data_IF_536516431394
#
_entry.id   IF_536516431394
#
_cell.length_a   1.000
_cell.length_b   1.000
_cell.length_c   1.000
_cell.angle_alpha   90.00
_cell.angle_beta   90.00
_cell.angle_gamma   90.00
#
_symmetry.space_group_name_H-M   'P 1'
#
loop_
_entity.id
_entity.type
_entity.pdbx_description
1 polymer ?
#
# COMPACT_ATOMS: atom_id res chain seq x y z
N UNK A 1 27.92 -12.89 -9.03
CA UNK A 1 25.98 -12.71 -9.51
C UNK A 1 25.94 -11.75 -9.70
N UNK A 2 25.48 -11.12 -10.58
CA UNK A 2 25.11 -9.51 -10.89
C UNK A 2 24.10 -8.65 -10.30
N UNK A 3 24.19 -8.14 -9.34
CA UNK A 3 23.26 -7.70 -8.46
C UNK A 3 21.73 -7.08 -9.34
N UNK A 4 20.40 -7.14 -8.63
CA UNK A 4 19.25 -7.25 -8.74
C UNK A 4 18.80 -6.89 -7.90
N UNK A 5 18.25 -5.97 -7.82
CA UNK A 5 16.99 -4.63 -6.51
C UNK A 5 15.82 -4.86 -6.48
N UNK A 6 15.35 -4.65 -5.37
CA UNK A 6 13.58 -4.69 -5.45
C UNK A 6 12.96 -3.70 -4.10
N UNK A 7 12.29 -3.12 -4.12
CA UNK A 7 11.39 -2.47 -3.51
C UNK A 7 10.07 -2.63 -3.51
N UNK A 8 9.73 -2.61 -1.71
CA UNK A 8 8.02 -2.79 -1.67
C UNK A 8 7.57 -1.40 -1.06
N UNK A 9 6.44 -1.34 -2.09
CA UNK A 9 6.12 0.01 -2.02
C UNK A 9 4.61 0.07 -1.74
N UNK A 10 4.52 0.66 -0.15
CA UNK A 10 2.82 0.42 0.42
C UNK A 10 2.76 1.20 0.60
N UNK A 11 1.57 2.15 -0.14
CA UNK A 11 0.56 3.32 -0.24
C UNK A 11 -0.58 3.00 1.31
N UNK A 12 -0.86 4.03 2.11
CA UNK A 12 -1.42 3.88 3.35
C UNK A 12 -2.17 5.14 3.17
N UNK A 13 -3.33 5.04 2.84
CA UNK A 13 -4.13 6.37 2.49
C UNK A 13 -5.72 5.53 3.17
N UNK A 14 -6.25 6.77 4.27
CA UNK A 14 -7.94 6.79 4.70
C UNK A 14 -8.25 8.44 3.89
N UNK A 15 -9.70 8.89 3.77
CA UNK A 15 -9.83 10.06 3.80
C UNK A 15 -10.03 10.71 5.03
N UNK A 16 -10.30 11.43 5.13
CA UNK A 16 -10.30 12.55 6.90
C UNK A 16 -12.31 11.80 7.25
N UNK A 17 -11.84 11.02 7.81
CA UNK A 17 -13.41 10.09 8.52
C UNK A 17 -13.34 10.45 10.28
N UNK A 18 -12.21 10.88 10.53
CA UNK A 18 -12.48 11.62 12.36
C UNK A 18 -13.23 12.64 12.45
N UNK A 19 -14.49 12.03 13.12
CA UNK A 19 -15.80 13.04 13.08
C UNK A 19 -16.25 13.17 12.30
N UNK A 20 -16.35 11.86 11.36
CA UNK A 20 -17.42 12.01 10.21
C UNK A 20 -17.97 10.92 10.29
N UNK A 21 -18.75 10.43 11.53
CA UNK A 21 -19.51 8.96 11.28
C UNK A 21 -18.49 7.84 11.94
N UNK A 22 -19.38 6.72 12.47
CA UNK A 22 -18.57 5.89 12.74
C UNK A 22 -18.61 4.41 12.05
N UNK A 23 -20.18 3.89 11.49
CA UNK A 23 -20.22 2.77 10.78
C UNK A 23 -21.73 2.74 10.28
N UNK A 24 -21.41 2.30 8.87
CA UNK A 24 -20.54 1.22 8.32
C UNK A 24 -19.40 2.48 7.78
N UNK A 25 -19.73 3.56 7.43
CA UNK A 25 -18.51 4.21 7.02
C UNK A 25 -18.28 5.23 7.59
N UNK A 26 -16.73 5.63 8.12
CA UNK A 26 -16.46 6.66 8.97
C UNK A 26 -15.41 6.18 9.80
N UNK A 27 -14.96 6.58 11.22
CA UNK A 27 -13.91 6.16 12.13
C UNK A 27 -13.52 4.60 12.38
N UNK A 28 -14.53 3.95 12.02
CA UNK A 28 -14.43 2.37 12.04
C UNK A 28 -13.44 2.00 11.11
N UNK A 29 -13.13 2.67 9.63
CA UNK A 29 -12.22 2.15 8.59
C UNK A 29 -10.92 2.91 8.97
N UNK A 30 -10.69 3.69 9.96
CA UNK A 30 -9.20 4.08 10.45
C UNK A 30 -9.16 2.93 11.77
N UNK A 31 -9.75 2.34 12.26
CA UNK A 31 -9.56 1.91 13.53
C UNK A 31 -9.32 0.62 12.81
N UNK A 32 -10.33 -0.16 12.35
CA UNK A 32 -9.85 -1.58 11.79
C UNK A 32 -8.48 -1.60 10.74
N UNK A 33 -8.53 -0.27 10.07
CA UNK A 33 -6.85 -0.43 9.39
C UNK A 33 -5.66 -0.14 10.23
N UNK A 34 -5.89 1.22 11.60
CA UNK A 34 -4.77 0.97 12.08
C UNK A 34 -4.59 -0.86 13.30
N UNK A 35 -5.57 -1.34 14.11
CA UNK A 35 -5.60 -2.51 14.39
C UNK A 35 -5.04 -3.56 13.89
N UNK A 36 -5.72 -3.52 12.17
CA UNK A 36 -5.05 -5.15 11.55
C UNK A 36 -4.37 -5.00 10.94
N UNK A 37 -4.03 -3.45 9.71
CA UNK A 37 -2.70 -3.27 9.07
C UNK A 37 -1.31 -2.13 9.97
N UNK A 38 -1.50 -1.25 10.42
CA UNK A 38 -0.54 -0.31 10.49
C UNK A 38 0.19 -0.75 11.58
N UNK A 39 -0.60 -1.51 12.66
CA UNK A 39 0.31 -1.40 13.99
C UNK A 39 0.94 -2.85 14.38
N UNK A 40 0.45 -3.91 13.02
CA UNK A 40 0.91 -5.42 12.82
C UNK A 40 2.28 -5.33 11.62
N UNK A 41 1.52 -3.64 10.76
CA UNK A 41 2.85 -3.75 9.88
C UNK A 41 4.17 -3.07 10.50
N UNK A 42 4.07 -2.34 11.78
CA UNK A 42 5.14 -1.84 12.49
C UNK A 42 5.74 -2.49 13.49
N UNK A 43 4.90 -3.84 13.71
CA UNK A 43 5.39 -4.85 14.72
C UNK A 43 6.86 -5.42 14.06
N UNK A 44 6.04 -5.44 12.39
CA UNK A 44 6.75 -6.48 11.57
C UNK A 44 7.88 -6.01 11.20
N UNK A 45 8.44 -4.63 10.79
CA UNK A 45 9.28 -3.59 10.63
C UNK A 45 10.49 -3.45 11.58
N UNK A 46 9.88 -3.45 12.45
CA UNK A 46 10.56 -2.51 13.99
C UNK A 46 11.24 -4.10 14.04
N UNK A 47 10.73 -5.33 14.40
CA UNK A 47 11.41 -6.44 14.81
C UNK A 47 12.57 -6.68 13.97
N UNK A 48 12.47 -6.53 12.43
CA UNK A 48 14.01 -6.95 11.21
C UNK A 48 14.21 -5.56 11.03
N UNK A 49 14.10 -4.24 11.58
CA UNK A 49 14.81 -3.25 11.51
C UNK A 49 15.82 -3.21 12.61
N UNK A 50 16.19 -4.11 13.58
CA UNK A 50 16.88 -4.54 14.79
C UNK A 50 18.27 -5.23 13.95
N UNK A 51 18.94 -5.61 12.28
CA UNK A 51 19.69 -5.72 12.26
C UNK A 51 20.68 -4.50 11.42
N UNK A 52 19.88 -3.29 11.47
CA UNK A 52 20.74 -2.29 11.16
C UNK A 52 20.98 -2.04 9.37
N UNK A 53 20.07 -2.92 8.11
CA UNK A 53 20.20 -2.81 7.12
C UNK A 53 18.57 -1.85 6.64
N UNK A 54 18.71 -1.70 5.54
CA UNK A 54 17.45 -1.26 4.78
C UNK A 54 16.71 -2.98 4.84
N UNK A 55 14.83 -2.46 4.89
CA UNK A 55 14.47 -3.24 4.59
C UNK A 55 13.58 -3.80 3.17
N UNK A 56 14.15 -2.64 2.73
CA UNK A 56 13.90 -2.25 0.96
C UNK A 56 11.82 -2.13 1.06
N UNK A 57 11.84 -1.27 2.19
CA UNK A 57 10.25 -0.58 2.26
C UNK A 57 9.97 0.79 2.22
N UNK A 58 9.70 0.74 1.30
CA UNK A 58 9.23 2.44 1.05
C UNK A 58 7.97 2.45 1.34
N UNK A 59 7.19 3.19 2.29
CA UNK A 59 6.10 3.60 3.33
C UNK A 59 5.54 5.08 2.81
N UNK A 60 4.67 4.73 1.85
CA UNK A 60 3.90 6.42 1.19
C UNK A 60 2.71 6.89 2.87
N UNK A 61 2.85 7.65 3.56
CA UNK A 61 1.76 8.23 4.22
C UNK A 61 1.43 9.47 3.59
N UNK A 62 -0.42 9.13 3.50
CA UNK A 62 -0.61 10.37 3.10
C UNK A 62 -0.91 11.62 3.69
N UNK A 63 -0.53 12.99 3.84
CA UNK A 63 -0.39 13.79 4.74
C UNK A 63 -2.21 14.06 5.93
N UNK A 64 -3.23 13.54 5.01
CA UNK A 64 -4.47 13.35 5.46
C UNK A 64 -4.79 12.39 6.36
N UNK A 65 -4.29 11.14 6.10
CA UNK A 65 -3.66 9.95 7.50
C UNK A 65 -2.77 10.43 8.39
N UNK A 66 -1.76 11.11 8.09
CA UNK A 66 -0.88 11.25 9.10
C UNK A 66 -1.56 12.31 10.32
N UNK A 67 -2.44 13.41 9.58
CA UNK A 67 -2.99 13.99 10.70
C UNK A 67 -4.12 12.82 11.57
N UNK A 68 -4.90 12.16 10.73
CA UNK A 68 -5.80 11.39 11.88
C UNK A 68 -4.93 10.53 12.90
N UNK A 69 -3.97 9.78 12.69
CA UNK A 69 -3.03 8.71 13.07
C UNK A 69 -2.54 9.74 14.09
N UNK A 70 -2.43 10.86 14.28
CA UNK A 70 -1.57 11.57 15.33
C UNK A 70 -2.46 12.10 16.19
N UNK A 71 -3.85 12.67 16.15
CA UNK A 71 -4.56 12.82 16.29
C UNK A 71 -5.38 12.83 17.78
N UNK A 72 -5.13 13.09 18.81
CA UNK A 72 -5.33 12.67 20.68
C UNK A 72 -6.90 12.30 20.48
N UNK A 73 -7.85 12.51 19.74
CA UNK A 73 -9.02 11.58 19.68
C UNK A 73 -9.01 10.67 19.08
N UNK A 74 -8.19 10.68 18.34
CA UNK A 74 -8.20 9.08 17.74
C UNK A 74 -7.91 8.47 18.70
N UNK A 75 -6.42 8.75 19.40
CA UNK A 75 -6.05 7.76 20.12
C UNK A 75 -7.11 7.23 21.08
N UNK A 76 -8.07 8.41 21.60
CA UNK A 76 -9.34 8.08 22.50
C UNK A 76 -10.12 6.98 21.81
N UNK A 77 -10.49 7.11 20.50
CA UNK A 77 -11.48 6.20 19.98
C UNK A 77 -10.89 5.00 19.59
N UNK A 78 -9.45 4.95 19.26
CA UNK A 78 -8.56 3.78 18.99
C UNK A 78 -9.00 2.98 20.09
N UNK A 79 -8.35 3.36 21.82
CA UNK A 79 -8.76 2.46 22.84
C UNK A 79 -10.17 2.12 22.91
N UNK A 80 -10.96 2.76 22.56
CA UNK A 80 -12.35 2.49 23.12
C UNK A 80 -12.83 1.05 21.83
N UNK A 81 -11.96 1.46 20.71
CA UNK A 81 -12.95 0.11 19.81
C UNK A 81 -12.09 -1.02 20.38
N UNK A 82 -10.68 -1.03 20.45
CA UNK A 82 -10.24 -2.31 21.02
C UNK A 82 -10.72 -2.82 22.46
N UNK A 83 -11.26 -2.03 23.08
CA UNK A 83 -12.05 -2.61 24.40
C UNK A 83 -13.16 -3.13 23.70
N UNK A 84 -13.92 -2.19 23.05
CA UNK A 84 -15.16 -3.05 22.49
C UNK A 84 -15.02 -4.15 21.70
N UNK A 85 -14.24 -4.40 20.51
CA UNK A 85 -13.70 -5.57 20.19
C UNK A 85 -13.18 -6.60 20.89
N UNK A 86 -12.03 -6.45 22.03
CA UNK A 86 -11.91 -7.43 23.01
C UNK A 86 -13.45 -7.76 24.17
N UNK A 87 -14.31 -7.43 23.97
CA UNK A 87 -15.40 -7.44 24.60
C UNK A 87 -16.35 -8.31 23.72
N UNK A 88 -16.49 -7.98 22.82
CA UNK A 88 -17.02 -8.80 21.78
C UNK A 88 -16.68 -10.17 21.52
N UNK A 89 -15.08 -10.41 21.71
CA UNK A 89 -14.34 -11.75 21.30
C UNK A 89 -14.84 -12.56 22.91
N UNK A 90 -14.62 -11.73 23.75
CA UNK A 90 -15.12 -12.70 25.30
C UNK A 90 -16.25 -13.14 25.44
N UNK A 91 -17.36 -12.68 24.52
CA UNK A 91 -18.70 -12.67 24.64
C UNK A 91 -19.03 -14.17 23.41
N UNK A 92 -18.28 -13.55 22.15
CA UNK A 92 -18.66 -14.96 21.40
C UNK A 92 -18.04 -16.67 21.91
N UNK A 93 -16.57 -16.34 22.54
CA UNK A 93 -16.13 -16.86 23.24
C UNK A 93 -17.19 -17.66 24.38
N UNK A 94 -17.84 -16.90 25.36
CA UNK A 94 -18.50 -17.38 26.61
C UNK A 94 -20.12 -18.16 25.44
N UNK A 95 -20.16 -17.71 24.55
CA UNK A 95 -21.73 -18.16 23.87
C UNK A 95 -21.04 -19.63 23.31
N UNK A 96 -19.93 -19.71 22.12
CA UNK A 96 -19.74 -20.64 21.23
C UNK A 96 -19.10 -21.65 22.63
N UNK A 97 -18.50 -21.81 23.72
CA UNK A 97 -18.08 -22.56 24.35
C UNK A 97 -19.37 -23.72 24.97
N UNK A 98 -20.63 -22.43 25.18
CA UNK A 98 -21.75 -23.17 25.99
C UNK A 98 -22.70 -23.85 24.46
N UNK A 99 -22.34 -24.12 23.55
CA UNK A 99 -22.68 -24.69 22.10
C UNK A 99 -22.16 -25.49 21.84
N UNK A 100 -21.61 -25.75 22.84
CA UNK A 100 -20.24 -27.53 21.91
C UNK A 100 -19.44 -26.84 20.81
N UNK A 101 -19.01 -25.30 20.26
CA UNK A 101 -18.49 -25.13 19.07
C UNK A 101 -17.12 -24.84 19.68
N UNK A 102 -16.15 -25.55 20.41
CA UNK A 102 -14.65 -25.84 20.47
C UNK A 102 -14.09 -24.96 19.57
N UNK A 103 -13.89 -25.21 18.27
CA UNK A 103 -12.84 -24.88 17.19
C UNK A 103 -12.92 -23.07 17.63
N UNK A 104 -14.26 -22.88 16.92
CA UNK A 104 -14.68 -21.64 17.35
C UNK A 104 -14.92 -20.67 18.20
N UNK A 105 -14.61 -21.47 19.47
CA UNK A 105 -14.38 -20.65 20.24
C UNK A 105 -12.93 -20.88 20.70
N UNK A 106 -11.97 -21.52 20.51
CA UNK A 106 -10.56 -21.34 20.33
C UNK A 106 -10.20 -19.80 19.78
N UNK A 107 -11.27 -19.69 18.06
CA UNK A 107 -10.61 -18.35 17.45
C UNK A 107 -11.29 -17.16 17.91
N UNK A 108 -12.51 -17.14 18.60
CA UNK A 108 -12.52 -16.55 19.43
C UNK A 108 -11.75 -15.86 21.07
N UNK A 109 -11.27 -16.89 21.36
CA UNK A 109 -9.80 -16.53 22.37
C UNK A 109 -8.87 -16.45 21.48
N UNK A 110 -8.39 -16.37 19.73
CA UNK A 110 -7.35 -15.62 19.44
C UNK A 110 -7.66 -14.17 19.10
N UNK A 111 -8.79 -13.76 18.39
CA UNK A 111 -9.31 -12.77 18.68
C UNK A 111 -8.80 -11.70 19.64
N UNK A 112 -9.97 -12.63 21.18
CA UNK A 112 -9.31 -11.98 22.26
C UNK A 112 -7.98 -11.55 22.37
N UNK A 113 -6.81 -12.65 21.95
CA UNK A 113 -5.49 -11.91 22.51
C UNK A 113 -5.01 -11.48 21.61
N UNK A 114 -5.76 -10.80 19.98
CA UNK A 114 -5.04 -10.38 18.95
C UNK A 114 -5.22 -8.74 19.31
N UNK A 115 -6.62 -8.39 19.61
CA UNK A 115 -6.90 -7.11 20.34
C UNK A 115 -6.57 -6.53 21.54
N UNK A 116 -6.34 -7.50 22.71
CA UNK A 116 -5.34 -7.33 24.11
C UNK A 116 -4.59 -7.06 23.69
N UNK A 117 -3.74 -7.91 22.53
CA UNK A 117 -1.87 -7.36 22.38
C UNK A 117 -1.99 -5.87 22.01
N UNK A 118 -2.81 -5.50 21.03
CA UNK A 118 -2.88 -4.32 20.22
C UNK A 118 -3.07 -3.30 20.99
N UNK A 119 -3.62 -3.40 22.28
CA UNK A 119 -4.46 -2.58 23.65
C UNK A 119 -3.01 -2.17 24.16
N UNK A 120 -2.23 -3.47 24.67
CA UNK A 120 -1.36 -3.13 25.34
C UNK A 120 0.22 -2.69 24.68
N UNK A 121 0.46 -2.91 23.50
CA UNK A 121 0.97 -2.02 22.69
C UNK A 121 1.20 -0.45 22.47
N UNK A 122 -0.62 -0.25 21.59
CA UNK A 122 -0.76 0.92 21.79
C UNK A 122 -0.84 1.71 23.56
N UNK A 123 -0.73 1.26 24.30
CA UNK A 123 -0.70 1.91 25.36
C UNK A 123 0.44 1.70 25.77
N UNK A 124 1.73 0.82 25.20
CA UNK A 124 2.89 0.63 25.82
C UNK A 124 3.76 1.70 25.56
N UNK A 125 5.11 0.98 26.11
CA UNK A 125 5.97 2.14 25.97
C UNK A 125 6.18 2.70 24.47
N UNK A 126 6.17 2.40 23.57
CA UNK A 126 6.05 3.38 22.01
C UNK A 126 5.04 4.48 22.13
N UNK A 127 4.13 4.43 22.71
CA UNK A 127 3.31 5.53 22.88
C UNK A 127 2.18 5.42 21.59
N UNK A 128 1.21 6.27 21.75
CA UNK A 128 -0.07 6.15 20.49
C UNK A 128 0.29 6.51 19.31
N UNK A 129 1.14 7.20 19.21
CA UNK A 129 0.99 8.11 17.89
C UNK A 129 1.97 6.99 16.96
N UNK A 130 1.14 6.39 16.23
CA UNK A 130 1.57 5.43 15.06
C UNK A 130 2.92 6.36 13.99
N UNK A 131 2.50 7.43 13.63
CA UNK A 131 3.59 8.12 12.59
C UNK A 131 4.48 8.14 13.32
N UNK A 132 4.89 8.94 14.66
CA UNK A 132 6.18 8.74 15.60
C UNK A 132 6.69 7.51 15.63
N UNK A 133 6.04 6.26 15.57
CA UNK A 133 6.94 4.59 15.47
C UNK A 133 7.04 4.46 14.25
N UNK A 134 6.94 4.84 13.41
CA UNK A 134 7.15 4.23 11.81
C UNK A 134 8.56 5.68 11.45
N UNK A 135 8.02 7.11 12.14
CA UNK A 135 9.12 8.07 12.12
C UNK A 135 10.81 7.44 12.52
N UNK A 136 10.74 6.78 13.54
CA UNK A 136 11.66 5.78 14.34
C UNK A 136 12.71 4.53 13.07
N UNK A 137 11.83 4.07 12.47
CA UNK A 137 12.38 3.24 11.69
C UNK A 137 12.72 4.35 10.76
N UNK A 138 12.40 5.08 9.82
CA UNK A 138 13.20 5.75 9.50
C UNK A 138 14.70 6.65 9.40
N UNK A 139 14.57 6.80 10.68
CA UNK A 139 15.76 7.50 11.22
C UNK A 139 16.78 6.45 11.49
N UNK A 140 16.38 4.95 11.83
CA UNK A 140 17.47 4.14 11.99
C UNK A 140 17.93 3.77 10.46
N UNK A 141 17.00 4.25 9.31
CA UNK A 141 17.89 3.70 8.01
C UNK A 141 17.05 2.33 7.68
N UNK A 142 15.78 2.24 8.06
CA UNK A 142 15.27 0.75 7.62
C UNK A 142 14.18 0.14 7.01
N UNK A 143 14.05 2.01 6.82
CA UNK A 143 12.74 1.91 5.94
C UNK A 143 12.89 3.82 5.24
N UNK A 144 12.31 4.02 4.00
CA UNK A 144 11.81 5.01 3.54
C UNK A 144 10.60 5.24 3.44
N UNK A 145 10.38 6.45 4.22
CA UNK A 145 8.91 7.72 4.53
C UNK A 145 8.52 8.65 3.06
N UNK A 146 7.43 8.36 2.18
CA UNK A 146 7.48 9.17 0.93
C UNK A 146 5.95 10.40 1.29
N UNK A 147 5.59 11.13 0.92
CA UNK A 147 4.59 12.06 1.05
C UNK A 147 3.70 11.74 0.30
N UNK A 148 2.35 12.22 -0.44
CA UNK A 148 1.84 12.08 -1.37
C UNK A 148 1.10 13.34 -1.23
N UNK A 149 0.09 13.88 -2.22
CA UNK A 149 -0.83 15.01 -1.99
C UNK A 149 -1.42 15.15 -0.44
N UNK A 150 -1.81 16.84 -0.29
CA UNK A 150 -2.48 16.94 1.16
C UNK A 150 -3.42 16.14 1.48
N UNK A 151 -4.62 15.81 0.52
CA UNK A 151 -5.74 15.24 0.85
C UNK A 151 -5.81 14.02 -0.45
N UNK A 152 -4.72 13.43 -0.64
CA UNK A 152 -5.32 12.18 -2.11
C UNK A 152 -6.09 13.21 -3.28
N UNK A 153 -5.47 14.41 -3.76
CA UNK A 153 -6.51 14.66 -4.62
C UNK A 153 -5.74 14.12 -5.62
N UNK A 154 -6.81 14.54 -6.77
CA UNK A 154 -6.33 13.85 -7.62
C UNK A 154 -5.64 14.66 -8.70
N UNK A 155 -4.55 15.04 -8.93
CA UNK A 155 -3.80 16.09 -9.20
C UNK A 155 -4.04 16.57 -10.93
N UNK A 156 -3.62 15.34 -11.81
CA UNK A 156 -4.32 15.95 -13.33
C UNK A 156 -5.69 16.28 -13.44
N UNK A 157 -6.11 16.41 -13.10
CA UNK A 157 -8.06 16.96 -12.55
C UNK A 157 -8.35 18.10 -11.72
N UNK A 158 -7.26 18.35 -11.11
CA UNK A 158 -7.50 19.49 -10.65
C UNK A 158 -7.10 20.77 -10.92
N UNK A 159 -7.88 22.12 -10.99
CA UNK A 159 -8.53 23.47 -12.11
C UNK A 159 -7.33 24.04 -12.06
N UNK A 160 -6.87 23.85 -11.94
CA UNK A 160 -5.33 25.10 -11.71
C UNK A 160 -3.95 24.34 -11.28
N UNK A 161 -3.24 24.61 -11.88
CA UNK A 161 -1.65 24.39 -11.43
C UNK A 161 -1.23 24.87 -9.99
N UNK A 162 -1.77 26.14 -10.22
CA UNK A 162 -2.13 26.71 -8.30
C UNK A 162 -2.59 25.52 -7.51
N UNK A 163 -3.59 24.92 -7.82
CA UNK A 163 -4.45 23.98 -6.79
C UNK A 163 -3.36 22.53 -6.19
N UNK A 164 -3.23 22.20 -7.23
CA UNK A 164 -1.92 21.00 -8.06
C UNK A 164 -1.20 21.31 -6.94
N UNK A 165 -0.40 22.53 -6.88
CA UNK A 165 1.09 22.64 -6.50
C UNK A 165 0.55 23.03 -4.81
N UNK A 166 -0.49 23.93 -4.39
CA UNK A 166 -0.94 23.74 -3.00
C UNK A 166 -0.79 22.11 -2.53
N UNK A 167 -1.49 21.58 -2.96
CA UNK A 167 -1.85 20.27 -2.25
C UNK A 167 -0.06 19.16 -2.19
N UNK A 168 0.86 19.91 -2.77
CA UNK A 168 2.10 19.32 -2.78
C UNK A 168 2.63 20.05 -2.05
N UNK A 169 2.89 21.65 -1.79
CA UNK A 169 3.31 22.63 -0.86
C UNK A 169 2.86 21.88 0.77
N UNK A 170 1.80 21.72 1.29
CA UNK A 170 0.65 21.52 1.98
C UNK A 170 1.67 19.96 2.49
N UNK A 171 1.95 19.23 1.71
CA UNK A 171 1.81 17.72 2.11
C UNK A 171 3.52 18.11 2.47
N UNK A 172 4.58 18.33 1.73
CA UNK A 172 5.79 18.79 2.19
C UNK A 172 5.84 19.42 3.33
N UNK A 173 4.88 20.37 3.53
CA UNK A 173 5.15 21.33 5.17
C UNK A 173 4.32 19.67 6.46
N UNK A 174 3.75 19.05 5.98
CA UNK A 174 3.14 17.73 6.89
C UNK A 174 4.13 16.82 6.87
N UNK A 175 5.11 16.26 6.17
CA UNK A 175 5.79 15.52 5.97
C UNK A 175 7.36 16.08 6.81
N UNK A 176 7.29 17.17 7.13
CA UNK A 176 8.49 17.88 7.99
C UNK A 176 8.13 17.92 9.17
N UNK A 177 6.69 18.47 9.58
CA UNK A 177 6.50 17.96 11.02
C UNK A 177 6.80 17.13 11.38
N UNK A 178 5.81 16.19 10.67
CA UNK A 178 5.99 14.53 11.15
C UNK A 178 6.83 13.68 11.62
N UNK A 179 7.70 13.89 10.56
CA UNK A 179 8.93 13.05 10.34
C UNK A 179 10.56 13.90 10.42
N UNK A 180 9.84 15.23 10.97
CA UNK A 180 11.45 16.09 11.04
C UNK A 180 12.37 16.44 10.02
N UNK A 181 12.29 16.20 8.54
CA UNK A 181 12.60 16.16 7.04
C UNK A 181 11.89 16.41 6.31
N UNK A 182 12.82 16.99 4.86
CA UNK A 182 11.90 17.21 3.85
C UNK A 182 11.72 15.69 3.04
N UNK A 183 10.70 15.56 2.44
CA UNK A 183 9.96 14.17 2.09
C UNK A 183 11.30 14.22 0.61
N UNK A 184 11.83 12.83 -0.02
CA UNK A 184 12.44 13.07 -1.01
C UNK A 184 11.83 12.52 -2.36
N UNK A 185 10.96 11.52 -1.85
CA UNK A 185 9.88 10.60 -2.65
C UNK A 185 8.27 11.11 -2.54
N UNK A 186 7.39 10.89 -3.43
CA UNK A 186 6.38 11.18 -3.21
C UNK A 186 5.56 10.15 -4.11
N UNK A 187 4.31 9.48 -3.73
CA UNK A 187 3.31 8.97 -4.08
C UNK A 187 1.83 9.81 -4.81
N UNK A 188 2.04 9.68 -5.93
CA UNK A 188 1.20 10.39 -6.83
C UNK A 188 -0.37 9.99 -6.74
N UNK A 189 -0.99 10.51 -5.66
CA UNK A 189 -2.81 9.62 -6.15
C UNK A 189 -3.53 9.51 -7.43
N UNK A 190 -3.59 8.16 -6.93
CA UNK A 190 -3.50 6.88 -8.13
C UNK A 190 -2.66 6.56 -9.01
N UNK A 191 -1.57 6.85 -8.64
CA UNK A 191 -0.19 7.08 -9.86
C UNK A 191 -1.01 7.69 -10.81
N UNK A 192 -1.61 9.17 -10.68
CA UNK A 192 -2.21 9.88 -11.82
C UNK A 192 -1.26 10.67 -12.32
N UNK A 193 -0.78 10.36 -13.19
CA UNK A 193 0.18 11.60 -14.18
C UNK A 193 -0.25 12.33 -15.36
N UNK A 194 0.46 13.23 -15.35
CA UNK A 194 -0.18 14.32 -16.43
C UNK A 194 1.53 15.21 -16.83
N UNK A 195 2.11 14.93 -17.91
CA UNK A 195 2.84 15.95 -18.64
C UNK A 195 2.39 16.93 -19.38
N UNK A 196 3.14 18.35 -19.21
CA UNK A 196 3.27 19.87 -20.00
C UNK A 196 2.22 19.71 -21.07
N UNK A 197 1.26 20.33 -21.10
CA UNK A 197 0.49 20.34 -22.69
C UNK A 197 -0.78 21.37 -22.31
N UNK A 198 -1.47 21.60 -23.32
CA UNK A 198 -2.89 21.69 -23.50
C UNK A 198 -4.24 20.96 -22.76
N UNK A 199 -4.71 20.99 -21.73
CA UNK A 199 -5.42 20.27 -21.15
C UNK A 199 -6.84 20.83 -21.27
N UNK A 200 -8.04 20.37 -21.45
CA UNK A 200 -9.39 20.42 -21.19
C UNK A 200 -9.79 20.32 -19.76
N UNK A 201 -10.56 20.86 -19.28
CA UNK A 201 -11.04 21.39 -17.86
C UNK A 201 -12.42 19.86 -17.92
N UNK A 202 -12.02 19.03 -17.19
CA UNK A 202 -13.61 18.22 -16.91
C UNK A 202 -15.06 18.77 -16.14
N UNK A 203 -14.33 20.31 -15.36
CA UNK A 203 -15.39 21.09 -15.10
C UNK A 203 -16.65 21.30 -15.90
N UNK A 204 -17.93 21.37 -15.75
CA UNK A 204 -19.24 22.13 -16.29
C UNK A 204 -19.26 23.61 -16.04
N UNK A 205 -18.81 24.09 -17.12
CA UNK A 205 -18.90 25.92 -17.15
C UNK A 205 -20.67 26.08 -16.27
N UNK A 206 -20.54 27.44 -15.72
CA UNK A 206 -21.64 27.81 -15.14
C UNK A 206 -23.16 27.61 -16.01
N UNK A 207 -23.13 27.32 -17.51
CA UNK A 207 -24.48 26.95 -17.90
C UNK A 207 -24.50 25.79 -18.08
N UNK A 208 -23.98 24.63 -17.48
CA UNK A 208 -23.83 23.33 -17.73
C UNK A 208 -23.11 22.36 -18.99
N UNK A 209 -22.64 23.43 -19.56
CA UNK A 209 -21.72 23.22 -20.92
C UNK A 209 -20.23 22.58 -20.16
N UNK A 210 -19.26 21.15 -21.15
CA UNK A 210 -18.22 20.89 -20.89
C UNK A 210 -17.06 22.51 -20.97
N UNK A 211 -16.68 22.70 -20.23
CA UNK A 211 -15.39 24.00 -19.98
C UNK A 211 -14.84 23.80 -21.40
N UNK A 212 -14.84 23.57 -22.66
CA UNK A 212 -13.69 22.73 -23.54
C UNK A 212 -12.71 23.61 -24.37
N UNK A 213 -12.42 24.83 -23.53
CA UNK A 213 -11.24 25.33 -24.19
C UNK A 213 -10.05 24.73 -23.23
N UNK A 214 -9.00 24.56 -23.96
CA UNK A 214 -7.56 23.89 -23.53
C UNK A 214 -7.13 24.73 -22.68
N UNK A 215 -6.80 24.75 -21.45
CA UNK A 215 -5.44 25.80 -21.18
C UNK A 215 -4.13 25.06 -21.07
N UNK A 216 -3.07 25.82 -21.09
CA UNK A 216 -1.71 25.18 -21.12
C UNK A 216 -1.43 24.71 -19.60
N UNK A 217 -0.71 23.83 -19.45
CA UNK A 217 -0.38 23.79 -18.30
C UNK A 217 0.75 22.90 -17.70
N UNK A 218 1.55 23.35 -16.69
CA UNK A 218 2.78 22.30 -16.39
C UNK A 218 2.70 21.05 -16.45
N UNK A 219 3.97 20.29 -16.46
CA UNK A 219 4.19 18.80 -16.43
C UNK A 219 3.94 18.79 -14.63
N UNK A 220 3.23 17.17 -13.75
CA UNK A 220 3.11 17.48 -12.57
C UNK A 220 4.92 17.22 -12.13
N UNK A 221 5.76 16.96 -12.97
CA UNK A 221 7.09 16.99 -12.70
C UNK A 221 8.10 18.06 -12.36
N UNK A 222 7.27 18.80 -13.23
CA UNK A 222 7.48 20.35 -12.84
C UNK A 222 7.52 21.13 -12.06
N UNK A 223 6.21 20.79 -11.11
CA UNK A 223 5.40 21.27 -9.86
C UNK A 223 6.14 20.72 -8.99
N UNK A 224 6.57 19.30 -8.90
CA UNK A 224 7.18 18.54 -7.97
C UNK A 224 8.69 19.16 -7.78
N UNK A 225 9.36 19.25 -9.16
CA UNK A 225 10.95 19.70 -8.80
C UNK A 225 11.12 20.97 -8.05
N UNK A 226 9.81 21.87 -8.08
CA UNK A 226 9.73 23.33 -7.26
C UNK A 226 9.91 23.08 -5.63
N UNK A 227 9.38 21.49 -5.31
CA UNK A 227 9.33 21.03 -3.66
C UNK A 227 10.29 20.45 -3.46
N UNK A 228 11.42 20.47 -4.43
CA UNK A 228 12.48 19.79 -3.87
C UNK A 228 12.10 18.06 -4.04
N UNK A 229 11.08 17.31 -4.44
CA UNK A 229 10.83 15.89 -4.92
C UNK A 229 11.71 15.56 -5.56
N UNK A 230 12.37 14.21 -5.66
CA UNK A 230 13.24 13.87 -6.56
C UNK A 230 12.77 12.60 -7.38
N UNK A 231 11.41 11.90 -6.17
CA UNK A 231 11.06 10.77 -7.59
C UNK A 231 9.79 10.25 -7.21
N UNK A 232 8.96 9.83 -7.89
CA UNK A 232 7.37 9.14 -8.10
C UNK A 232 7.63 7.72 -8.72
N UNK A 233 6.13 7.41 -8.67
CA UNK A 233 5.80 6.20 -9.02
C UNK A 233 4.50 6.49 -9.98
N UNK A 234 4.99 5.47 -11.10
CA UNK A 234 3.86 5.33 -12.10
C UNK A 234 3.41 4.02 -12.69
N UNK A 235 2.21 3.50 -13.13
CA UNK A 235 1.89 2.44 -13.77
C UNK A 235 2.81 2.01 -15.13
N UNK A 236 2.97 0.58 -15.24
CA UNK A 236 3.29 0.11 -15.93
C UNK A 236 3.14 0.85 -17.47
N UNK A 237 2.12 0.96 -17.75
CA UNK A 237 2.26 1.39 -19.14
C UNK A 237 2.11 2.65 -19.34
N UNK A 238 2.49 3.83 -18.45
CA UNK A 238 3.30 4.86 -18.92
C UNK A 238 4.84 4.90 -19.02
N UNK A 239 5.24 3.56 -18.53
CA UNK A 239 6.81 3.75 -18.65
C UNK A 239 6.59 2.61 -20.52
N UNK A 240 6.14 1.76 -20.38
CA UNK A 240 6.38 0.32 -21.74
C UNK A 240 5.71 1.24 -22.70
N UNK A 241 4.51 2.07 -22.67
CA UNK A 241 3.56 2.25 -23.68
C UNK A 241 2.72 0.73 -23.43
N UNK A 242 1.81 0.52 -24.00
CA UNK A 242 0.15 -0.50 -24.42
C UNK A 242 -1.08 0.27 -23.32
N UNK A 243 -1.23 -1.05 -23.53
CA UNK A 243 -2.32 -0.83 -22.36
C UNK A 243 -2.68 -1.02 -21.00
N UNK A 244 -3.77 -0.16 -20.22
CA UNK A 244 -3.30 -0.83 -19.15
C UNK A 244 -2.88 -1.94 -18.06
N UNK A 245 -3.05 -1.75 -17.23
CA UNK A 245 -3.02 -3.65 -16.69
C UNK A 245 -4.14 -3.28 -15.70
N UNK A 246 -5.44 -4.18 -16.17
CA UNK A 246 -6.79 -4.39 -15.88
C UNK A 246 -7.76 -4.93 -14.34
N UNK A 247 -6.13 -4.77 -13.60
CA UNK A 247 -6.40 -5.23 -12.03
C UNK A 247 -7.73 -4.70 -11.49
N UNK A 248 -7.76 -3.59 -11.43
CA UNK A 248 -9.08 -2.42 -11.32
C UNK A 248 -10.43 -2.65 -11.87
N UNK A 249 -10.42 -3.04 -13.20
CA UNK A 249 -11.44 -3.07 -14.21
C UNK A 249 -12.33 -4.85 -13.83
N UNK A 250 -11.51 -5.32 -12.95
CA UNK A 250 -12.22 -6.73 -13.55
C UNK A 250 -13.18 -6.82 -12.16
N UNK A 251 -13.28 -5.88 -10.96
CA UNK A 251 -14.17 -5.24 -9.83
C UNK A 251 -14.83 -4.39 -10.20
N UNK A 252 -15.05 -3.32 -10.99
CA UNK A 252 -16.21 -2.76 -11.42
C UNK A 252 -16.87 -3.15 -13.04
N UNK A 253 -18.20 -3.26 -12.82
CA UNK A 253 -18.74 -3.86 -14.29
C UNK A 253 -18.59 -2.08 -15.17
N UNK A 254 -18.49 -0.82 -14.66
CA UNK A 254 -18.37 0.34 -15.40
C UNK A 254 -16.84 0.17 -15.86
N UNK A 255 -15.82 -0.13 -15.23
CA UNK A 255 -14.64 -0.01 -15.74
C UNK A 255 -14.03 -1.18 -16.83
N UNK A 256 -14.98 -2.11 -16.60
CA UNK A 256 -14.79 -3.66 -17.88
C UNK A 256 -15.18 -3.16 -18.86
N UNK A 257 -15.77 -2.25 -18.98
CA UNK A 257 -16.32 -2.12 -20.39
C UNK A 257 -14.74 -1.03 -21.15
N UNK A 258 -14.16 -0.59 -20.21
CA UNK A 258 -13.02 0.47 -21.25
C UNK A 258 -11.92 -0.75 -20.89
N UNK A 259 -11.45 -1.89 -20.21
CA UNK A 259 -11.53 -2.77 -20.64
C UNK A 259 -10.99 -3.74 -21.17
N UNK A 260 -12.21 -4.06 -22.13
CA UNK A 260 -11.94 -5.20 -22.67
C UNK A 260 -11.90 -5.48 -23.87
N UNK A 261 -10.71 -6.79 -23.54
CA UNK A 261 -9.83 -7.26 -24.64
C UNK A 261 -8.58 -6.76 -24.08
N UNK A 262 -8.15 -6.78 -22.87
CA UNK A 262 -6.81 -6.84 -22.59
C UNK A 262 -6.04 -8.13 -23.03
N UNK A 263 -5.47 -8.59 -23.66
CA UNK A 263 -4.59 -9.30 -24.08
C UNK A 263 -3.78 -8.87 -23.71
N UNK A 264 -2.34 -10.06 -23.39
CA UNK A 264 -1.30 -9.17 -22.94
C UNK A 264 -0.33 -8.34 -23.73
N UNK A 265 -0.66 -6.95 -22.27
CA UNK A 265 -0.38 -5.76 -23.70
C UNK A 265 1.51 -6.25 -24.04
N UNK A 266 1.85 -6.37 -24.86
CA UNK A 266 2.85 -6.15 -25.56
C UNK A 266 3.09 -4.44 -25.04
N UNK A 267 4.86 -4.48 -24.97
CA UNK A 267 5.49 -3.30 -24.83
C UNK A 267 5.34 -2.44 -25.97
N UNK A 268 4.62 -1.27 -26.52
CA UNK A 268 4.47 -0.32 -26.95
C UNK A 268 5.68 0.33 -27.51
N UNK A 269 6.88 0.41 -26.43
CA UNK A 269 8.24 0.87 -26.40
C UNK A 269 8.91 -0.07 -26.15
N UNK A 270 10.37 -0.04 -26.30
CA UNK A 270 11.72 -0.83 -25.74
C UNK A 270 11.76 -0.58 -24.22
N UNK A 271 11.08 0.63 -23.62
CA UNK A 271 11.17 0.63 -21.74
C UNK A 271 10.38 -0.10 -21.18
N UNK A 272 11.16 -0.44 -19.87
CA UNK A 272 10.64 -1.53 -18.94
C UNK A 272 10.23 -0.70 -17.73
N UNK A 273 9.61 -1.49 -16.91
CA UNK A 273 9.39 -0.55 -15.21
C UNK A 273 10.32 -1.42 -14.36
N UNK A 274 11.76 -1.88 -14.83
CA UNK A 274 12.42 -1.99 -13.84
C UNK A 274 13.74 -1.05 -14.10
N UNK A 275 13.53 -0.04 -14.50
CA UNK A 275 15.04 1.30 -14.21
C UNK A 275 13.59 2.61 -14.22
N UNK A 276 14.73 3.17 -13.43
CA UNK A 276 14.40 4.31 -13.39
C UNK A 276 14.85 4.98 -14.49
N UNK A 277 13.92 5.99 -14.20
CA UNK A 277 13.49 6.85 -15.72
C UNK A 277 13.53 8.42 -15.10
N UNK A 278 14.38 9.48 -15.85
CA UNK A 278 14.13 10.78 -15.37
C UNK A 278 12.85 11.44 -16.46
N UNK A 279 12.07 12.21 -15.91
CA UNK A 279 10.84 12.53 -16.59
C UNK A 279 11.24 14.08 -17.29
N UNK A 280 11.33 14.20 -18.87
CA UNK A 280 11.69 15.14 -19.50
C UNK A 280 12.93 15.42 -19.24
N UNK A 281 13.71 16.81 -20.18
CA UNK A 281 15.18 16.90 -20.08
C UNK A 281 15.19 17.97 -18.95
N UNK A 282 14.22 19.16 -18.58
CA UNK A 282 14.11 20.23 -18.09
C UNK A 282 14.10 19.93 -16.73
N UNK A 283 13.51 19.50 -15.73
CA UNK A 283 13.94 18.86 -14.42
C UNK A 283 14.23 17.29 -14.16
N UNK A 284 14.93 17.20 -13.13
CA UNK A 284 15.84 15.51 -12.59
C UNK A 284 14.87 14.87 -11.54
N UNK A 285 13.60 15.17 -11.82
CA UNK A 285 12.65 14.44 -11.08
C UNK A 285 12.53 12.83 -11.93
N UNK A 286 12.75 11.85 -11.26
CA UNK A 286 12.67 10.05 -11.94
C UNK A 286 11.53 9.99 -11.38
N UNK A 287 10.98 8.72 -12.33
CA UNK A 287 9.58 8.29 -12.17
C UNK A 287 10.19 6.64 -12.01
N UNK A 288 9.49 5.56 -11.02
CA UNK A 288 9.78 4.41 -11.12
C UNK A 288 8.15 3.43 -11.61
N UNK A 289 8.40 2.63 -12.37
CA UNK A 289 7.65 2.01 -12.96
C UNK A 289 6.85 0.87 -11.50
N UNK A 290 5.27 0.58 -11.51
CA UNK A 290 5.10 -0.44 -11.14
C UNK A 290 5.76 -1.86 -12.01
N UNK A 291 5.81 -2.86 -11.07
CA UNK A 291 6.17 -3.96 -11.24
C UNK A 291 4.34 -4.96 -11.76
N UNK A 292 4.54 -5.36 -13.28
CA UNK A 292 3.32 -5.84 -13.15
C UNK A 292 3.25 -7.14 -12.88
N UNK A 293 4.47 -8.42 -12.94
CA UNK A 293 4.59 -9.58 -12.57
C UNK A 293 4.13 -9.64 -10.69
N UNK A 294 4.09 -9.07 -10.16
CA UNK A 294 4.18 -8.77 -8.70
C UNK A 294 2.44 -8.58 -8.37
N UNK A 295 2.21 -7.46 -9.03
CA UNK A 295 0.64 -7.18 -8.70
C UNK A 295 -0.14 -7.84 -9.36
N UNK A 296 -0.12 -8.42 -10.13
CA UNK A 296 -1.19 -9.63 -11.03
C UNK A 296 -0.79 -10.51 -9.68
N UNK A 297 0.25 -11.17 -9.16
CA UNK A 297 0.23 -12.54 -8.61
C UNK A 297 0.01 -12.41 -7.17
N UNK A 298 0.08 -10.83 -6.81
CA UNK A 298 -1.12 -10.21 -5.50
C UNK A 298 -2.34 -9.63 -5.11
N UNK A 299 -2.64 -8.98 -6.30
CA UNK A 299 -3.85 -8.66 -7.02
C UNK A 299 -5.28 -9.85 -7.62
N UNK A 300 -4.54 -10.50 -8.12
CA UNK A 300 -5.28 -11.10 -9.35
C UNK A 300 -7.12 -12.07 -8.00
N UNK A 301 -7.85 -11.40 -8.41
CA UNK A 301 -8.78 -12.18 -7.55
C UNK A 301 -9.00 -13.90 -7.78
N UNK A 302 -8.44 -13.98 -9.02
CA UNK A 302 -8.65 -15.88 -9.16
C UNK A 302 -7.64 -16.71 -8.89
N UNK A 303 -6.32 -15.79 -9.04
CA UNK A 303 -4.87 -16.94 -8.66
C UNK A 303 -3.85 -15.88 -7.47
N UNK A 304 -4.51 -14.79 -7.35
CA UNK A 304 -3.81 -14.29 -6.22
C UNK A 304 -3.47 -15.03 -4.87
N UNK A 305 -2.20 -14.12 -4.16
CA UNK A 305 -1.87 -15.00 -2.82
C UNK A 305 -3.51 -14.84 -1.83
N UNK A 306 -3.80 -13.62 -2.03
CA UNK A 306 -5.09 -13.37 -0.74
C UNK A 306 -6.39 -14.39 -0.80
N UNK A 307 -6.33 -15.24 -1.90
CA UNK A 307 -7.47 -15.91 -2.80
C UNK A 307 -7.37 -17.46 -2.31
N UNK A 308 -6.42 -17.87 -1.60
CA UNK A 308 -5.92 -19.12 -0.98
C UNK A 308 -6.48 -19.72 0.38
N UNK A 309 -7.22 -20.69 -0.40
CA UNK A 309 -8.45 -21.09 0.81
C UNK A 309 -8.18 -21.21 2.20
N UNK A 310 -7.01 -21.30 2.25
CA UNK A 310 -6.10 -21.68 3.66
C UNK A 310 -6.50 -20.05 5.06
N UNK A 311 -6.46 -18.95 4.02
CA UNK A 311 -6.21 -17.82 4.77
C UNK A 311 -7.59 -17.09 4.98
N UNK A 312 -7.53 -16.31 6.20
CA UNK A 312 -9.07 -16.02 6.75
C UNK A 312 -9.59 -15.26 5.84
N UNK A 313 -10.53 -15.59 5.57
CA UNK A 313 -11.89 -15.01 5.15
C UNK A 313 -12.98 -13.26 5.52
N UNK A 314 -12.35 -12.18 4.33
CA UNK A 314 -12.75 -10.86 5.11
C UNK A 314 -14.41 -10.59 5.09
N UNK A 315 -15.02 -11.25 4.04
CA UNK A 315 -16.50 -11.21 4.05
C UNK A 315 -17.69 -11.79 5.18
N UNK A 316 -17.10 -12.87 5.76
CA UNK A 316 -17.77 -13.69 6.60
C UNK A 316 -17.11 -13.28 8.22
N UNK A 317 -18.52 -12.23 8.29
CA UNK A 317 -18.28 -11.83 9.78
C UNK A 317 -19.69 -12.48 10.85
N UNK A 318 -19.16 -12.86 11.76
CA UNK A 318 -19.97 -12.88 12.94
C UNK A 318 -20.70 -11.78 13.34
N UNK A 319 -21.84 -12.15 13.75
CA UNK A 319 -23.06 -11.02 14.56
C UNK A 319 -23.58 -11.23 16.35
N UNK A 320 -22.90 -10.72 17.09
CA UNK A 320 -22.63 -9.20 16.77
C UNK A 320 -21.26 -9.03 17.06
N UNK A 321 -20.16 -8.41 16.95
CA UNK A 321 -19.30 -8.16 17.11
C UNK A 321 -18.11 -7.65 15.57
N UNK A 322 -18.79 -8.81 14.55
CA UNK A 322 -18.12 -8.80 13.68
C UNK A 322 -16.97 -9.58 13.63
N UNK A 323 -16.51 -10.42 14.22
CA UNK A 323 -15.15 -10.88 14.06
C UNK A 323 -15.06 -12.19 13.23
N UNK A 324 -14.43 -12.48 12.67
CA UNK A 324 -14.02 -13.58 11.43
C UNK A 324 -13.57 -14.54 11.82
N UNK A 325 -14.30 -15.60 11.20
CA UNK A 325 -13.77 -17.57 12.53
C UNK A 325 -14.03 -18.27 11.02
N UNK A 326 -13.87 -17.77 10.13
CA UNK A 326 -14.05 -19.00 8.61
C UNK A 326 -12.93 -18.54 7.53
N UNK A 327 -11.86 -19.33 7.11
CA UNK A 327 -11.08 -19.56 6.07
C UNK A 327 -11.77 -18.85 4.64
N UNK A 328 -11.04 -18.81 3.72
CA UNK A 328 -11.62 -18.22 2.15
C UNK A 328 -12.32 -19.22 1.61
N UNK A 329 -11.64 -21.02 1.78
CA UNK A 329 -12.09 -21.91 1.40
C UNK A 329 -11.97 -22.33 -0.27
N UNK A 330 -12.22 -21.46 -1.12
CA UNK A 330 -11.95 -21.36 -2.23
C UNK A 330 -12.77 -19.91 -2.64
N UNK A 331 -11.99 -19.26 -3.54
CA UNK A 331 -12.20 -17.89 -4.17
C UNK A 331 -13.82 -17.56 -4.83
N UNK A 332 -14.05 -18.65 -5.25
CA UNK A 332 -15.63 -18.75 -5.32
C UNK A 332 -16.69 -19.63 -4.67
N UNK A 333 -16.45 -19.39 -3.51
CA UNK A 333 -17.38 -19.93 -2.51
C UNK A 333 -18.80 -19.36 -2.02
N UNK A 334 -19.10 -19.46 -1.95
CA UNK A 334 -20.79 -19.05 -1.14
C UNK A 334 -19.80 -18.90 0.48
N UNK A 335 -20.26 -17.68 1.17
CA UNK A 335 -20.65 -17.47 2.67
C UNK A 335 -20.71 -19.07 3.13
N UNK A 336 -21.84 -19.35 2.97
CA UNK A 336 -22.54 -20.39 3.36
C UNK A 336 -21.31 -21.90 3.26
N UNK A 337 -20.70 -22.09 2.43
CA UNK A 337 -20.16 -23.04 2.28
C UNK A 337 -18.58 -22.81 2.93
N UNK A 338 -17.70 -21.45 3.12
CA UNK A 338 -16.69 -21.12 4.03
C UNK A 338 -16.47 -21.83 5.40
N UNK A 339 -15.70 -22.85 5.53
CA UNK A 339 -15.01 -24.04 6.43
C UNK A 339 -14.44 -22.67 7.60
N UNK A 340 -14.54 -23.41 9.20
CA UNK A 340 -13.78 -22.56 10.33
C UNK A 340 -12.14 -22.35 9.12
N UNK A 341 -11.95 -21.21 10.34
CA UNK A 341 -10.25 -21.01 9.96
C UNK A 341 -9.71 -21.78 10.64
N UNK A 342 -8.58 -22.11 10.10
CA UNK A 342 -7.51 -22.79 11.07
C UNK A 342 -6.25 -22.01 10.87
N UNK A 343 -5.40 -21.31 12.14
CA UNK A 343 -4.68 -20.36 11.88
C UNK A 343 -3.51 -21.35 11.63
N UNK A 344 -3.26 -22.39 12.07
CA UNK A 344 -2.01 -23.17 11.65
C UNK A 344 -1.33 -23.25 10.47
N UNK A 345 -2.43 -23.65 9.36
CA UNK A 345 -2.79 -24.02 8.02
C UNK A 345 -2.24 -22.16 7.48
N UNK A 346 -2.50 -21.24 7.68
CA UNK A 346 -2.60 -19.72 7.49
C UNK A 346 -1.04 -19.32 7.55
N UNK A 347 -0.16 -19.80 8.60
CA UNK A 347 0.60 -19.26 9.43
C UNK A 347 2.19 -20.13 8.57
N UNK A 348 1.74 -21.35 8.16
CA UNK A 348 2.60 -22.48 7.35
C UNK A 348 2.16 -21.50 6.26
N UNK A 349 1.76 -21.30 5.49
CA UNK A 349 1.31 -20.87 3.84
C UNK A 349 1.96 -19.31 3.65
N UNK A 350 2.05 -18.64 4.60
CA UNK A 350 2.56 -17.24 4.76
C UNK A 350 4.02 -17.26 4.02
N UNK A 351 4.78 -18.09 4.66
CA UNK A 351 6.36 -18.08 4.30
C UNK A 351 6.20 -18.80 2.76
N UNK A 352 5.58 -19.52 2.47
CA UNK A 352 5.63 -20.44 1.08
C UNK A 352 5.50 -19.85 -0.27
N UNK A 353 4.08 -18.80 0.55
CA UNK A 353 3.77 -17.36 -0.52
C UNK A 353 5.23 -16.64 -0.96
N UNK A 354 5.74 -16.36 0.45
CA UNK A 354 6.81 -15.00 0.39
C UNK A 354 7.66 -15.59 -0.14
N UNK A 355 8.27 -17.13 -0.15
CA UNK A 355 9.12 -17.84 -0.94
C UNK A 355 8.71 -17.87 -2.36
N UNK A 356 8.00 -17.77 -3.04
CA UNK A 356 7.50 -17.76 -4.07
C UNK A 356 7.25 -16.50 -4.77
N UNK A 357 7.04 -15.83 -3.62
CA UNK A 357 6.89 -13.81 -4.36
C UNK A 357 8.73 -13.75 -4.72
N UNK A 358 9.68 -14.23 -3.73
CA UNK A 358 10.90 -13.52 -4.01
C UNK A 358 11.46 -14.52 -5.34
N UNK A 359 10.94 -15.40 -5.09
CA UNK A 359 11.22 -16.44 -6.47
C UNK A 359 10.72 -15.93 -7.75
N UNK A 360 9.52 -14.90 -7.92
CA UNK A 360 9.10 -14.61 -8.65
C UNK A 360 10.21 -13.90 -9.43
N UNK A 361 10.16 -12.56 -8.44
CA UNK A 361 10.95 -11.28 -8.56
C UNK A 361 11.88 -11.22 -9.05
N UNK A 362 12.95 -12.20 -8.76
CA UNK A 362 14.63 -13.18 -8.81
C UNK A 362 14.37 -13.46 -10.52
N UNK A 363 13.22 -14.68 -10.77
CA UNK A 363 13.03 -15.09 -12.22
C UNK A 363 12.85 -13.63 -13.07
N UNK A 364 11.80 -12.50 -12.84
CA UNK A 364 11.82 -11.24 -13.63
C UNK A 364 12.54 -10.46 -14.19
N UNK A 365 13.32 -10.51 -12.86
CA UNK A 365 14.67 -9.29 -13.03
C UNK A 365 15.71 -10.02 -13.10
N UNK A 366 16.31 -11.43 -13.53
CA UNK A 366 16.95 -12.49 -14.61
C UNK A 366 16.76 -11.93 -15.97
N UNK A 367 15.35 -12.34 -16.32
CA UNK A 367 15.07 -12.28 -17.71
C UNK A 367 15.82 -10.43 -17.80
N UNK A 368 15.65 -9.72 -17.29
CA UNK A 368 15.95 -8.04 -17.61
C UNK A 368 17.04 -7.93 -18.71
N UNK A 369 17.48 -7.67 -19.36
CA UNK A 369 18.73 -7.25 -20.32
C UNK A 369 18.93 -6.16 -19.73
N UNK A 370 20.25 -6.21 -19.11
CA UNK A 370 21.03 -4.90 -18.17
C UNK A 370 21.35 -4.31 -19.24
N UNK A 371 21.10 -3.12 -19.14
CA UNK A 371 21.68 -1.77 -19.49
C UNK A 371 22.77 -1.21 -18.69
N UNK A 372 23.21 0.10 -18.65
CA UNK A 372 23.68 0.42 -18.11
C UNK A 372 23.88 0.64 -16.60
N UNK A 373 22.31 0.05 -15.94
CA UNK A 373 22.21 0.43 -14.35
C UNK A 373 21.20 -0.88 -14.37
N UNK A 374 21.81 -1.07 -13.02
CA UNK A 374 21.03 -2.28 -12.58
C UNK A 374 19.56 -2.14 -12.38
N UNK A 375 18.83 -3.21 -12.77
CA UNK A 375 17.34 -3.52 -12.42
C UNK A 375 16.84 -3.23 -11.49
N UNK A 376 15.56 -2.61 -10.90
CA UNK A 376 14.96 -2.73 -9.80
C UNK A 376 13.56 -2.95 -9.89
N UNK A 377 13.27 -3.99 -9.50
CA UNK A 377 11.83 -4.05 -9.19
C UNK A 377 10.69 -3.56 -8.47
N UNK A 378 9.71 -2.64 -8.76
CA UNK A 378 8.70 -1.91 -7.68
C UNK A 378 7.33 -2.37 -7.36
N UNK A 379 7.34 -3.58 -6.09
CA UNK A 379 6.28 -3.94 -6.04
C UNK A 379 5.56 -3.05 -5.43
N UNK A 380 4.32 -2.26 -5.64
CA UNK A 380 3.56 -1.41 -5.35
C UNK A 380 2.56 -1.81 -4.72
N UNK A 381 1.69 -1.72 -3.97
CA UNK A 381 0.41 -2.36 -3.40
C UNK A 381 -0.08 -0.94 -2.16
N UNK A 382 -1.39 -1.22 -2.39
CA UNK A 382 -2.43 -0.97 -0.97
C UNK A 382 -1.55 -1.15 0.22
N UNK A 383 -1.50 -0.39 1.06
CA UNK A 383 -1.26 -0.78 2.40
C UNK A 383 -1.85 -1.69 3.62
N UNK A 384 -3.66 -1.40 3.49
CA UNK A 384 -4.75 -2.13 3.92
C UNK A 384 -4.59 -3.04 3.46
N UNK A 385 -4.51 -3.82 1.91
CA UNK A 385 -4.29 -4.78 1.80
C UNK A 385 -3.78 -6.18 2.99
N UNK A 386 -2.78 -5.72 3.20
CA UNK A 386 -1.97 -6.12 4.10
C UNK A 386 -1.90 -6.57 5.74
N UNK A 387 -3.08 -6.73 5.89
CA UNK A 387 -4.08 -7.48 7.36
C UNK A 387 -5.28 -7.01 7.55
N UNK A 388 -5.80 -5.93 6.85
CA UNK A 388 -7.66 -5.47 6.71
C UNK A 388 -7.81 -6.74 5.51
N UNK A 389 -7.54 -6.40 4.37
CA UNK A 389 -8.38 -7.12 3.34
C UNK A 389 -7.66 -8.77 2.92
N UNK A 390 -6.45 -9.00 3.74
CA UNK A 390 -5.50 -10.20 3.53
C UNK A 390 -4.68 -10.24 5.09
N UNK A 391 -5.75 -11.59 5.98
CA UNK A 391 -4.84 -10.81 7.23
C UNK A 391 -3.77 -11.33 7.49
N UNK A 392 -2.95 -12.11 6.85
CA UNK A 392 -1.73 -12.76 6.93
C UNK A 392 -0.84 -12.13 6.09
N UNK A 393 -1.58 -11.06 5.36
CA UNK A 393 -0.22 -10.06 5.15
C UNK A 393 0.91 -9.27 5.82
N UNK A 394 0.91 -8.97 6.56
CA UNK A 394 1.84 -8.51 7.59
C UNK A 394 2.74 -9.71 8.04
N UNK A 395 2.27 -11.12 8.16
CA UNK A 395 3.46 -12.47 8.25
C UNK A 395 3.89 -12.08 6.56
N UNK A 396 3.09 -12.41 6.43
CA UNK A 396 3.73 -12.28 4.42
C UNK A 396 4.74 -11.47 3.81
N UNK A 397 4.84 -10.04 4.25
CA UNK A 397 5.31 -9.56 4.02
C UNK A 397 7.19 -9.29 5.08
N UNK A 398 6.98 -10.14 6.31
CA UNK A 398 7.31 -10.61 7.03
C UNK A 398 8.66 -11.67 6.24
N UNK A 399 7.32 -12.17 6.03
CA UNK A 399 8.51 -13.40 5.46
C UNK A 399 9.14 -13.16 4.13
N UNK A 400 8.85 -12.10 3.62
CA UNK A 400 9.33 -11.35 2.15
C UNK A 400 10.43 -10.85 2.35
N UNK A 401 10.28 -10.04 3.44
CA UNK A 401 11.78 -9.34 3.93
C UNK A 401 12.48 -10.73 4.54
N UNK A 402 12.48 -11.52 5.25
CA UNK A 402 13.66 -12.43 5.66
C UNK A 402 14.23 -13.27 4.47
N UNK A 403 12.89 -13.77 3.46
CA UNK A 403 13.39 -14.68 2.22
C UNK A 403 14.31 -13.50 1.68
N UNK A 404 14.14 -12.91 1.06
CA UNK A 404 14.68 -11.46 0.34
C UNK A 404 16.51 -11.34 0.98
N UNK A 405 16.27 -11.12 1.95
CA UNK A 405 17.88 -10.72 3.61
C UNK A 405 18.53 -12.09 3.30
N UNK A 406 18.07 -13.24 2.70
CA UNK A 406 18.83 -14.44 2.78
C UNK A 406 19.20 -14.67 1.67
N UNK A 407 18.63 -14.16 0.17
CA UNK A 407 18.49 -14.50 -1.10
C UNK A 407 20.04 -13.34 -1.49
N UNK A 408 21.30 -14.26 -1.98
CA UNK A 408 22.32 -13.99 -3.07
C UNK A 408 22.51 -13.82 -4.27
N UNK A 409 22.46 -12.31 -4.58
CA UNK A 409 22.03 -11.57 -5.92
C UNK A 409 20.52 -10.35 -5.49
N UNK A 410 19.65 -10.16 -4.56
CA UNK A 410 18.91 -9.67 -4.43
C UNK A 410 18.63 -8.95 -3.42
N UNK A 411 18.47 -7.66 -3.71
CA UNK A 411 19.17 -6.79 -2.48
C UNK A 411 17.87 -6.15 -2.18
N UNK A 412 17.43 -5.76 -1.22
CA UNK A 412 16.39 -4.62 -0.97
C UNK A 412 16.62 -3.46 -0.92
N UNK A 413 16.32 -2.55 -1.20
CA UNK A 413 16.60 -1.04 -1.66
C UNK A 413 15.87 -0.09 -1.19
N UNK A 414 16.44 1.20 -0.88
CA UNK A 414 15.17 2.47 -0.71
C UNK A 414 15.38 3.19 -1.98
N UNK A 415 14.55 3.50 -2.83
CA UNK A 415 14.61 4.30 -3.84
C UNK A 415 15.30 5.77 -3.41
N UNK A 416 15.22 6.19 -3.09
CA UNK A 416 16.26 7.63 -2.98
C UNK A 416 17.80 7.48 -2.51
N UNK A 417 18.19 5.82 -2.07
CA UNK A 417 19.85 5.10 -1.93
C UNK A 417 19.70 4.77 -3.40
N UNK A 418 18.94 4.25 -4.07
CA UNK A 418 19.31 3.75 -5.36
C UNK A 418 19.35 4.87 -6.15
N UNK A 419 18.95 5.72 -6.45
CA UNK A 419 19.41 6.82 -7.39
C UNK A 419 20.33 7.61 -6.67
N UNK A 420 20.72 7.86 -6.05
CA UNK A 420 21.78 8.35 -5.00
C UNK A 420 23.75 8.10 -5.67
N UNK A 421 22.76 6.40 -5.37
CA UNK A 421 24.41 5.15 -6.01
C UNK A 421 24.59 5.15 -7.39
N UNK A 422 23.51 5.29 -8.27
CA UNK A 422 23.28 5.19 -9.45
C UNK A 422 21.91 6.19 -10.25
N UNK A 423 22.32 7.25 -10.81
CA UNK A 423 21.22 8.08 -11.18
C UNK A 423 20.27 7.59 -12.21
N UNK A 424 19.26 7.81 -12.54
CA UNK A 424 18.64 7.66 -13.95
C UNK A 424 19.47 8.19 -15.15
N UNK A 425 20.21 7.17 -15.79
CA UNK A 425 21.10 7.29 -17.02
C UNK A 425 19.12 7.70 -18.11
N UNK A 426 18.26 6.95 -18.58
CA UNK A 426 17.36 7.07 -19.26
C UNK A 426 16.37 8.28 -19.63
N UNK A 427 16.05 8.61 -20.41
CA UNK A 427 14.76 9.92 -19.82
C UNK A 427 13.80 9.77 -20.70
N UNK A 428 12.55 9.64 -20.32
CA UNK A 428 10.95 9.79 -21.00
C UNK A 428 10.10 10.81 -21.17
#
# INVERSE_FOLDING_TARGET
MAETAFTLVLHSHLPWVLHHGRWPHGIDWLNEATAETYLPLWRVLETRARAGKPLGVTLGLTPVLCEQLAHSDFHKEFVSYLENKLQAARDDRALLSRTDESEMAALAERWEAFYRSALEDFRGPHGPNLVARFRRLEEQGAIEIITCAATHGYLPLLSSDAAAEEQIRVAVAAHRRHFGRAPRGIWLPECAYRPAGAWPSPAMDRTGGLTRTPRQRAGLETLLARHGLEYFFVDTHLVSGGKPLGVYADRFEALRHLTRGAESPEPATENRPYFPYRVGPEVRVCCFGRDPVTALQVWSGEHGYPGDGVYLDFHKKRFPGGHRYWRVTHPKADLADKQPYRPADAEARAPEHARHFVDLLQRTLDQIERRDTEPIACAMFDTELFGHWWFEGPRFLGAVIDAAAARDGLRPVLPSARLAQEPARHVI
#
